data_IF_740776922359
#
_entry.id   IF_740776922359
#
_cell.length_a   1.000
_cell.length_b   1.000
_cell.length_c   1.000
_cell.angle_alpha   90.00
_cell.angle_beta   90.00
_cell.angle_gamma   90.00
#
_symmetry.space_group_name_H-M   'P 1'
#
loop_
_entity.id
_entity.type
_entity.pdbx_description
1 polymer ?
#
# COMPACT_ATOMS: atom_id res chain seq x y z
N UNK A 1 13.03 -9.97 -17.89
CA UNK A 1 12.27 -9.48 -19.05
C UNK A 1 11.29 -8.04 -18.13
N UNK A 2 10.65 -7.34 -19.12
CA UNK A 2 10.07 -6.29 -18.48
C UNK A 2 8.67 -6.82 -17.94
N UNK A 3 7.98 -7.74 -18.31
CA UNK A 3 6.72 -8.69 -18.10
C UNK A 3 7.36 -9.85 -16.79
N UNK A 4 8.79 -10.59 -16.93
CA UNK A 4 8.83 -11.22 -15.07
C UNK A 4 9.32 -10.23 -13.93
N UNK A 5 9.51 -9.35 -14.31
CA UNK A 5 9.84 -7.80 -13.29
C UNK A 5 8.23 -7.14 -12.54
N UNK A 6 7.67 -7.23 -14.00
CA UNK A 6 6.07 -7.27 -13.51
C UNK A 6 5.13 -8.03 -12.87
N UNK A 7 5.46 -8.93 -12.98
CA UNK A 7 4.87 -10.26 -12.43
C UNK A 7 5.41 -10.25 -10.85
N UNK A 8 6.74 -10.03 -10.77
CA UNK A 8 7.49 -10.54 -9.03
C UNK A 8 7.02 -9.14 -8.42
N UNK A 9 6.68 -8.05 -8.73
CA UNK A 9 6.35 -6.47 -8.50
C UNK A 9 4.70 -6.64 -8.18
N UNK A 10 3.67 -7.67 -8.84
CA UNK A 10 2.56 -7.58 -8.74
C UNK A 10 2.41 -9.24 -7.47
N UNK A 11 3.72 -9.67 -6.87
CA UNK A 11 3.89 -10.65 -6.53
C UNK A 11 3.60 -9.77 -4.99
N UNK A 12 4.56 -9.07 -5.33
CA UNK A 12 5.02 -7.97 -3.79
C UNK A 12 3.65 -7.47 -3.84
N UNK A 13 3.25 -6.67 -4.11
CA UNK A 13 1.59 -5.90 -3.68
C UNK A 13 0.81 -6.99 -3.07
N UNK A 14 0.59 -7.90 -4.24
CA UNK A 14 -0.58 -9.16 -3.70
C UNK A 14 -0.35 -9.21 -1.87
N UNK A 15 1.29 -9.99 -2.22
CA UNK A 15 1.82 -10.50 -0.69
C UNK A 15 1.52 -9.58 0.61
N UNK A 16 1.68 -8.00 0.12
CA UNK A 16 1.90 -7.24 1.17
C UNK A 16 0.30 -6.62 1.52
N UNK A 17 -0.81 -6.76 0.75
CA UNK A 17 -1.60 -6.71 0.66
C UNK A 17 -2.66 -7.79 1.54
N UNK A 18 -2.17 -8.95 1.44
CA UNK A 18 -2.86 -10.21 2.10
C UNK A 18 -2.19 -10.16 3.32
N UNK A 19 -1.14 -10.27 3.70
CA UNK A 19 -0.34 -9.84 5.15
C UNK A 19 -1.79 -8.94 5.79
N UNK A 20 -1.53 -7.70 4.90
CA UNK A 20 -2.79 -6.55 5.69
C UNK A 20 -3.86 -6.51 6.31
N UNK A 21 -4.87 -7.59 5.01
CA UNK A 21 -5.96 -8.45 5.34
C UNK A 21 -6.10 -8.70 6.43
N UNK A 22 -5.41 -10.20 6.69
CA UNK A 22 -4.86 -11.01 7.73
C UNK A 22 -5.07 -10.21 9.26
N UNK A 23 -3.77 -9.11 8.96
CA UNK A 23 -4.02 -8.95 10.98
C UNK A 23 -4.74 -7.71 11.07
N UNK A 24 -5.46 -6.62 9.79
CA UNK A 24 -6.73 -5.77 9.94
C UNK A 24 -7.69 -7.15 10.76
N UNK A 25 -8.09 -8.31 10.29
CA UNK A 25 -8.84 -9.17 11.03
C UNK A 25 -8.70 -9.42 12.29
N UNK A 26 -7.36 -9.47 12.44
CA UNK A 26 -7.00 -10.34 14.16
C UNK A 26 -6.76 -8.78 15.14
N UNK A 27 -6.66 -7.66 14.36
CA UNK A 27 -6.71 -6.70 15.04
C UNK A 27 -8.33 -6.21 15.02
N UNK A 28 -9.12 -5.89 14.26
CA UNK A 28 -10.58 -5.94 14.30
C UNK A 28 -11.86 -6.64 14.99
N UNK A 29 -10.74 -7.47 14.89
CA UNK A 29 -11.91 -8.72 16.05
C UNK A 29 -11.49 -8.43 17.52
N UNK A 30 -9.88 -8.23 17.94
CA UNK A 30 -9.48 -7.85 19.36
C UNK A 30 -10.05 -6.85 19.54
N UNK A 31 -9.62 -6.05 18.81
CA UNK A 31 -10.76 -4.02 18.70
C UNK A 31 -11.92 -4.40 19.43
N UNK A 32 -12.92 -4.91 18.63
CA UNK A 32 -14.37 -4.81 19.14
C UNK A 32 -14.39 -6.02 20.12
N UNK A 33 -13.65 -7.14 20.74
CA UNK A 33 -14.03 -7.56 22.13
C UNK A 33 -14.01 -6.74 23.31
N UNK A 34 -12.63 -5.84 23.04
CA UNK A 34 -11.66 -4.91 23.65
C UNK A 34 -13.12 -3.76 24.67
N UNK A 35 -14.25 -3.87 23.54
CA UNK A 35 -15.42 -2.53 23.45
C UNK A 35 -16.88 -2.99 23.76
N UNK A 36 -16.85 -4.66 23.80
CA UNK A 36 -17.74 -5.65 24.32
C UNK A 36 -17.20 -6.46 25.10
N UNK A 37 -16.85 -6.32 26.47
CA UNK A 37 -16.89 -6.87 27.58
C UNK A 37 -17.71 -7.88 27.53
N UNK A 38 -17.62 -9.17 27.96
CA UNK A 38 -18.84 -10.52 28.20
C UNK A 38 -18.88 -10.24 29.71
N UNK A 39 -20.29 -10.92 29.67
CA UNK A 39 -20.74 -11.09 31.29
C UNK A 39 -21.15 -12.52 31.54
N UNK A 40 -21.35 -12.73 32.48
CA UNK A 40 -21.81 -13.92 32.99
C UNK A 40 -23.59 -14.19 32.25
N UNK A 41 -23.90 -13.37 31.73
CA UNK A 41 -25.08 -13.91 30.53
C UNK A 41 -25.22 -14.61 29.29
N UNK A 42 -23.67 -13.70 28.58
CA UNK A 42 -23.17 -14.25 27.77
C UNK A 42 -21.79 -15.41 27.62
N UNK A 43 -21.61 -15.70 28.59
CA UNK A 43 -20.59 -16.52 29.50
C UNK A 43 -20.77 -17.07 30.50
N UNK A 44 -20.99 -18.63 30.56
CA UNK A 44 -21.45 -18.69 32.19
C UNK A 44 -20.67 -19.09 32.96
N UNK A 45 -19.22 -19.10 32.00
CA UNK A 45 -17.78 -19.62 32.95
C UNK A 45 -17.48 -18.03 33.90
N UNK A 46 -17.87 -17.17 33.10
CA UNK A 46 -17.73 -15.71 33.68
C UNK A 46 -18.00 -15.26 34.73
N UNK A 47 -16.92 -14.58 35.32
CA UNK A 47 -17.42 -14.82 37.32
C UNK A 47 -18.06 -13.26 37.01
N UNK A 48 -19.22 -13.09 38.39
CA UNK A 48 -19.99 -11.78 38.35
C UNK A 48 -19.02 -10.69 38.85
N UNK A 49 -17.93 -11.14 39.55
CA UNK A 49 -16.87 -10.75 40.08
C UNK A 49 -15.53 -10.07 39.10
N UNK A 50 -15.10 -10.42 37.82
CA UNK A 50 -14.42 -10.39 36.92
C UNK A 50 -14.27 -8.82 36.51
N UNK A 51 -12.83 -8.11 36.46
CA UNK A 51 -12.66 -7.02 36.31
C UNK A 51 -12.85 -7.03 34.75
N UNK A 52 -13.39 -5.30 34.49
CA UNK A 52 -13.66 -5.70 32.81
C UNK A 52 -12.65 -5.96 31.59
N UNK A 53 -11.45 -5.42 32.06
CA UNK A 53 -10.51 -6.07 31.22
C UNK A 53 -10.35 -7.69 30.97
N UNK A 54 -10.58 -8.06 32.43
CA UNK A 54 -10.44 -9.71 32.14
C UNK A 54 -11.19 -10.57 31.40
N UNK A 55 -12.93 -9.57 31.69
CA UNK A 55 -14.39 -9.51 30.61
C UNK A 55 -14.21 -9.78 28.96
N UNK A 56 -13.25 -8.31 28.72
CA UNK A 56 -12.52 -7.72 27.47
C UNK A 56 -11.67 -9.12 26.90
N UNK A 57 -10.88 -9.24 27.39
CA UNK A 57 -9.83 -10.71 27.49
C UNK A 57 -10.34 -11.80 27.13
N UNK A 58 -9.18 -12.61 28.73
CA UNK A 58 -9.42 -13.87 28.94
C UNK A 58 -11.05 -14.51 28.58
N UNK A 59 -12.04 -13.82 29.30
CA UNK A 59 -13.22 -14.82 28.97
C UNK A 59 -14.42 -14.39 28.21
N UNK A 60 -13.69 -13.32 26.84
CA UNK A 60 -14.16 -13.09 25.37
C UNK A 60 -13.67 -13.89 24.29
N UNK A 61 -13.20 -15.10 24.91
CA UNK A 61 -12.71 -16.18 23.43
C UNK A 61 -12.99 -17.37 23.92
N UNK A 62 -13.78 -17.50 23.14
CA UNK A 62 -14.40 -19.27 22.54
C UNK A 62 -12.83 -20.35 22.90
N UNK A 63 -13.03 -21.41 22.56
CA UNK A 63 -12.17 -22.53 22.19
C UNK A 63 -11.71 -22.12 20.73
N UNK A 64 -12.31 -22.13 20.14
CA UNK A 64 -12.64 -22.19 18.40
C UNK A 64 -12.22 -20.68 17.76
N UNK A 65 -12.31 -19.39 18.89
CA UNK A 65 -11.79 -18.26 18.28
C UNK A 65 -10.34 -18.05 19.08
N UNK A 66 -10.05 -18.20 19.72
CA UNK A 66 -8.33 -19.00 20.57
C UNK A 66 -7.20 -19.42 19.25
N UNK A 67 -8.19 -20.48 18.55
CA UNK A 67 -7.43 -21.05 17.92
C UNK A 67 -7.78 -20.82 16.14
N UNK A 68 -8.43 -19.96 15.96
CA UNK A 68 -8.89 -19.59 14.60
C UNK A 68 -7.36 -18.23 14.18
N UNK A 69 -7.59 -17.44 15.95
CA UNK A 69 -6.52 -16.27 16.24
C UNK A 69 -5.06 -16.99 16.01
N UNK A 70 -4.80 -18.17 16.62
CA UNK A 70 -3.29 -18.29 16.44
C UNK A 70 -2.85 -18.91 14.81
N UNK A 71 -4.06 -19.56 13.97
CA UNK A 71 -3.76 -20.12 12.70
C UNK A 71 -3.54 -18.42 12.16
N UNK A 72 -4.30 -17.36 12.11
CA UNK A 72 -3.83 -16.52 11.14
C UNK A 72 -2.95 -15.65 11.70
N UNK A 73 -2.42 -15.71 12.87
CA UNK A 73 -0.94 -15.12 13.28
C UNK A 73 0.17 -16.04 12.60
N UNK A 74 -0.09 -17.07 12.89
CA UNK A 74 1.00 -18.30 12.39
C UNK A 74 0.78 -18.04 10.45
N UNK A 75 0.36 -17.88 10.06
CA UNK A 75 -0.26 -17.25 8.40
C UNK A 75 0.55 -16.08 8.64
N UNK A 76 0.45 -15.29 8.83
CA UNK A 76 0.84 -13.71 8.77
C UNK A 76 2.28 -14.08 8.77
N UNK A 77 2.82 -14.40 10.00
CA UNK A 77 4.50 -14.66 10.73
C UNK A 77 4.54 -15.60 9.73
N UNK A 78 4.24 -16.34 8.88
CA UNK A 78 5.07 -17.45 8.14
C UNK A 78 5.37 -16.67 6.90
N UNK A 79 4.36 -16.15 6.08
CA UNK A 79 4.26 -15.76 4.97
C UNK A 79 5.19 -14.22 5.26
N UNK A 80 4.91 -13.68 5.90
CA UNK A 80 6.11 -12.76 6.52
C UNK A 80 7.23 -12.40 6.37
N UNK A 81 8.19 -14.14 6.85
CA UNK A 81 9.52 -14.53 6.90
C UNK A 81 9.32 -15.00 5.09
N UNK A 82 9.03 -15.42 4.60
CA UNK A 82 8.75 -15.98 3.57
C UNK A 82 8.99 -14.74 2.27
N UNK A 83 8.24 -13.62 2.78
CA UNK A 83 8.10 -12.57 1.55
C UNK A 83 9.17 -11.40 2.08
N UNK A 84 10.16 -11.72 3.46
CA UNK A 84 11.81 -11.14 3.74
C UNK A 84 13.11 -11.82 3.05
N UNK A 85 12.70 -13.19 2.79
CA UNK A 85 13.31 -13.84 2.38
C UNK A 85 13.29 -13.55 0.61
N UNK A 86 12.70 -12.85 0.15
CA UNK A 86 12.30 -12.83 -1.29
C UNK A 86 12.39 -11.15 -1.48
N UNK A 87 12.85 -10.63 -0.12
CA UNK A 87 13.39 -8.78 -0.41
C UNK A 87 13.98 -8.68 -1.57
N UNK A 88 15.34 -9.37 -1.28
CA UNK A 88 16.49 -8.32 -2.47
C UNK A 88 15.60 -8.53 -3.97
N UNK A 89 14.90 -9.53 -4.32
CA UNK A 89 14.72 -10.18 -5.29
C UNK A 89 13.31 -8.83 -5.94
N UNK A 90 12.31 -9.11 -4.78
CA UNK A 90 11.32 -7.82 -4.63
C UNK A 90 11.98 -6.87 -5.37
N UNK A 91 12.76 -6.12 -4.30
CA UNK A 91 13.44 -4.57 -4.64
C UNK A 91 14.07 -4.90 -5.82
N UNK A 92 14.80 -5.66 -6.48
CA UNK A 92 15.19 -5.32 -7.88
C UNK A 92 13.99 -5.22 -9.02
N UNK A 93 13.03 -6.42 -8.82
CA UNK A 93 11.71 -6.10 -9.81
C UNK A 93 11.11 -5.01 -9.72
N UNK A 94 10.86 -4.23 -8.17
CA UNK A 94 10.27 -3.16 -8.33
C UNK A 94 10.69 -1.96 -8.18
N UNK A 95 11.70 -2.10 -8.56
CA UNK A 95 13.09 -0.76 -8.76
C UNK A 95 12.54 -0.76 -10.99
N UNK A 96 12.93 -1.94 -11.36
CA UNK A 96 12.86 -2.01 -12.64
C UNK A 96 11.64 -1.60 -13.30
N UNK A 97 10.30 -2.25 -12.50
CA UNK A 97 8.92 -2.14 -13.28
C UNK A 97 8.54 -0.38 -12.87
N UNK A 98 8.73 -0.15 -11.89
CA UNK A 98 8.62 1.28 -11.76
C UNK A 98 8.98 2.52 -12.48
N UNK A 99 10.37 1.96 -12.74
CA UNK A 99 11.22 2.94 -13.62
C UNK A 99 10.65 2.67 -14.83
N UNK A 100 10.27 1.77 -15.46
CA UNK A 100 9.90 1.61 -16.94
C UNK A 100 8.65 1.96 -17.12
N UNK A 101 7.77 1.80 -15.82
CA UNK A 101 6.50 2.58 -16.14
C UNK A 101 6.23 3.84 -16.09
N UNK A 102 7.01 4.63 -15.10
CA UNK A 102 7.33 5.84 -14.86
C UNK A 102 8.11 6.69 -16.44
N UNK A 103 8.83 5.80 -16.78
CA UNK A 103 9.52 6.60 -18.04
C UNK A 103 8.41 6.04 -19.48
N UNK A 104 8.22 5.34 -19.55
CA UNK A 104 6.92 4.97 -20.43
C UNK A 104 6.01 5.80 -20.56
N UNK A 105 5.33 6.46 -19.31
CA UNK A 105 4.36 7.18 -19.56
C UNK A 105 4.54 8.56 -19.76
N UNK A 106 5.95 9.27 -19.04
CA UNK A 106 6.40 10.36 -19.27
C UNK A 106 6.96 10.92 -20.80
N UNK A 107 7.87 9.34 -21.30
CA UNK A 107 8.36 9.69 -22.80
C UNK A 107 7.64 9.43 -23.97
N UNK A 108 6.11 8.84 -23.63
CA UNK A 108 6.08 7.86 -24.56
C UNK A 108 4.18 8.46 -24.61
N UNK A 109 3.77 8.39 -23.63
CA UNK A 109 2.07 8.10 -23.07
C UNK A 109 1.86 9.65 -23.21
N UNK A 110 2.49 10.41 -22.68
CA UNK A 110 2.52 12.09 -22.45
C UNK A 110 2.88 12.82 -24.09
N UNK A 111 3.49 12.34 -24.80
CA UNK A 111 3.44 13.11 -26.52
C UNK A 111 2.34 13.66 -26.47
N UNK A 112 0.80 12.46 -26.72
CA UNK A 112 0.23 12.73 -27.03
C UNK A 112 -0.67 13.83 -26.31
N UNK A 113 -0.57 13.92 -25.79
CA UNK A 113 -1.30 15.15 -24.82
C UNK A 113 -0.71 16.42 -24.91
N UNK A 114 0.74 16.08 -24.87
CA UNK A 114 1.53 17.55 -25.16
C UNK A 114 1.52 17.98 -26.55
N UNK A 115 1.31 17.26 -27.66
CA UNK A 115 1.06 17.51 -29.19
C UNK A 115 0.08 18.46 -29.23
N UNK A 116 -1.31 18.02 -28.75
CA UNK A 116 -2.39 18.32 -28.37
C UNK A 116 -2.74 19.53 -27.96
N UNK A 117 -2.24 19.85 -26.97
CA UNK A 117 -1.65 21.40 -26.03
C UNK A 117 -1.15 22.42 -27.12
N UNK A 118 -0.26 21.78 -27.33
CA UNK A 118 1.05 22.49 -28.13
C UNK A 118 0.06 22.88 -29.62
N UNK A 119 -0.46 22.22 -30.32
CA UNK A 119 -1.54 22.65 -31.97
C UNK A 119 -2.45 23.66 -31.32
N UNK A 120 -3.14 23.32 -30.03
CA UNK A 120 -4.40 23.89 -29.70
C UNK A 120 -4.42 25.24 -28.70
N UNK A 121 -2.77 25.46 -28.31
CA UNK A 121 -2.05 26.54 -27.95
C UNK A 121 -2.49 26.81 -26.36
N UNK A 122 -2.49 25.55 -25.86
CA UNK A 122 -3.47 25.28 -24.16
C UNK A 122 -1.59 25.89 -23.24
N UNK A 123 -1.37 26.56 -23.44
CA UNK A 123 -0.37 26.79 -22.53
C UNK A 123 -0.02 26.29 -20.73
N UNK A 124 -1.25 26.69 -19.92
CA UNK A 124 -1.09 25.82 -19.04
C UNK A 124 -0.88 24.34 -19.10
N UNK A 125 -1.41 23.83 -20.09
CA UNK A 125 -1.82 22.37 -20.26
C UNK A 125 -0.46 22.29 -20.72
N UNK A 126 0.54 22.77 -21.44
CA UNK A 126 1.73 22.53 -22.38
C UNK A 126 2.94 22.93 -21.05
N UNK A 127 2.35 23.85 -19.85
CA UNK A 127 3.61 24.21 -18.40
C UNK A 127 3.58 22.84 -17.97
N UNK A 128 2.51 22.39 -17.59
CA UNK A 128 2.50 21.27 -16.60
C UNK A 128 2.84 20.08 -16.98
N UNK A 129 2.31 19.83 -18.43
CA UNK A 129 3.28 18.47 -19.32
C UNK A 129 4.38 18.16 -18.99
N UNK A 130 5.05 19.85 -19.61
CA UNK A 130 6.37 19.86 -19.59
C UNK A 130 7.41 19.52 -18.28
N UNK A 131 6.11 20.43 -17.50
CA UNK A 131 6.96 20.43 -15.52
C UNK A 131 7.09 19.17 -15.34
N UNK A 132 6.04 18.04 -15.30
CA UNK A 132 5.92 16.66 -15.48
C UNK A 132 7.41 15.89 -16.16
N UNK A 133 7.86 16.10 -17.58
CA UNK A 133 8.68 15.57 -18.62
C UNK A 133 10.24 15.67 -17.83
N UNK A 134 10.34 17.37 -17.34
CA UNK A 134 11.73 17.85 -16.78
C UNK A 134 11.77 17.35 -15.81
N UNK A 135 10.57 16.57 -14.27
CA UNK A 135 11.12 16.51 -13.65
C UNK A 135 11.52 15.10 -13.50
N UNK A 136 11.00 13.79 -14.51
CA UNK A 136 11.84 12.87 -14.44
C UNK A 136 12.13 12.01 -15.71
N UNK A 137 11.98 12.50 -17.04
CA UNK A 137 12.53 11.95 -17.97
C UNK A 137 13.89 11.86 -17.70
N UNK A 138 14.54 10.56 -18.06
CA UNK A 138 15.70 9.66 -18.40
C UNK A 138 15.52 9.59 -19.74
N UNK A 139 16.51 10.43 -20.48
CA UNK A 139 16.24 10.24 -22.00
C UNK A 139 17.57 9.73 -22.23
N UNK A 140 17.92 8.07 -22.90
CA UNK A 140 18.88 8.24 -23.20
C UNK A 140 20.20 8.41 -24.29
N UNK A 141 20.06 9.38 -24.51
CA UNK A 141 21.05 10.69 -25.36
C UNK A 141 21.33 11.99 -23.84
N UNK A 142 20.60 11.94 -23.12
CA UNK A 142 20.61 12.47 -21.79
C UNK A 142 20.35 13.98 -21.55
N UNK A 143 19.24 14.08 -23.17
CA UNK A 143 18.54 15.15 -23.73
C UNK A 143 17.30 14.79 -24.14
N UNK A 144 16.44 15.89 -24.06
CA UNK A 144 14.94 15.30 -25.02
C UNK A 144 15.26 15.71 -26.21
N UNK A 145 14.54 14.56 -27.03
CA UNK A 145 14.80 14.50 -28.76
C UNK A 145 13.86 16.23 -29.53
N UNK A 146 15.08 16.79 -29.62
CA UNK A 146 14.42 18.83 -29.88
C UNK A 146 13.69 18.06 -31.35
N UNK A 147 13.83 16.89 -32.45
CA UNK A 147 13.34 16.67 -33.45
C UNK A 147 11.94 16.12 -33.31
N UNK A 148 11.72 15.70 -31.86
CA UNK A 148 10.23 15.02 -31.97
C UNK A 148 8.93 16.46 -32.58
N UNK A 149 8.20 15.74 -33.55
CA UNK A 149 7.38 15.95 -33.72
C UNK A 149 5.95 17.01 -32.42
N UNK A 150 6.03 15.80 -31.83
CA UNK A 150 5.34 16.28 -30.12
C UNK A 150 5.34 17.72 -29.86
N UNK A 151 6.10 18.30 -29.61
CA UNK A 151 7.10 19.83 -29.25
C UNK A 151 6.46 20.71 -30.11
N UNK A 152 6.83 20.57 -31.88
CA UNK A 152 5.80 21.56 -32.43
C UNK A 152 4.29 21.54 -32.91
N UNK A 153 3.25 20.37 -32.29
CA UNK A 153 2.41 20.10 -31.87
C UNK A 153 1.38 19.32 -33.41
N UNK A 154 2.77 18.76 -34.01
CA UNK A 154 2.66 17.76 -35.17
C UNK A 154 2.81 16.48 -35.35
N UNK A 155 1.64 15.55 -35.72
CA UNK A 155 1.98 14.00 -35.78
C UNK A 155 3.05 13.24 -36.37
N UNK A 156 3.53 12.11 -36.00
CA UNK A 156 4.39 11.59 -36.17
C UNK A 156 4.60 11.39 -37.84
N UNK A 157 5.39 11.46 -38.51
CA UNK A 157 5.51 10.67 -39.65
C UNK A 157 5.29 9.77 -40.05
N UNK A 158 4.67 9.07 -41.16
CA UNK A 158 4.22 7.46 -41.70
C UNK A 158 4.97 6.68 -41.11
N UNK A 159 6.32 6.41 -40.87
CA UNK A 159 6.97 5.53 -40.21
C UNK A 159 6.91 5.58 -38.85
N UNK A 160 6.30 6.57 -38.18
CA UNK A 160 6.36 6.72 -36.54
C UNK A 160 7.69 7.39 -35.91
N UNK A 161 8.02 8.30 -34.94
CA UNK A 161 8.40 8.44 -34.43
C UNK A 161 8.96 7.52 -32.91
N UNK A 162 10.22 6.99 -33.26
CA UNK A 162 11.24 6.03 -32.21
C UNK A 162 11.16 6.65 -31.05
N UNK A 163 11.22 6.50 -29.67
CA UNK A 163 12.18 7.28 -28.91
C UNK A 163 12.53 5.57 -28.08
N UNK A 164 13.57 5.48 -27.78
CA UNK A 164 14.09 4.27 -26.99
C UNK A 164 14.02 4.67 -25.58
N UNK A 165 13.46 4.31 -25.16
CA UNK A 165 12.96 4.30 -23.46
C UNK A 165 14.13 3.66 -22.50
N UNK A 166 14.94 4.21 -21.87
CA UNK A 166 16.11 3.11 -21.25
C UNK A 166 15.39 2.00 -20.12
N UNK A 167 16.16 1.27 -19.82
CA UNK A 167 15.71 0.83 -18.41
C UNK A 167 16.77 0.55 -17.23
N UNK A 168 16.37 0.84 -16.21
CA UNK A 168 17.33 1.18 -15.04
C UNK A 168 16.60 0.46 -13.99
N UNK A 169 17.24 -0.16 -12.83
CA UNK A 169 17.08 -0.75 -11.60
C UNK A 169 16.95 -0.01 -10.65
N UNK A 170 16.36 1.41 -10.29
CA UNK A 170 16.42 2.65 -9.67
C UNK A 170 14.99 3.18 -9.84
N UNK A 171 14.22 3.45 -8.49
CA UNK A 171 12.56 4.07 -8.54
C UNK A 171 12.88 5.60 -8.44
N UNK A 172 12.01 6.41 -8.73
CA UNK A 172 12.03 7.88 -8.75
C UNK A 172 12.50 8.35 -7.08
N UNK A 173 12.69 9.59 -6.91
CA UNK A 173 13.07 10.19 -5.71
C UNK A 173 11.54 9.88 -5.30
N UNK A 174 11.64 10.35 -3.93
CA UNK A 174 10.14 10.79 -3.27
C UNK A 174 9.50 12.34 -3.45
N UNK A 175 10.59 12.84 -4.01
CA UNK A 175 10.47 14.44 -4.57
C UNK A 175 9.51 14.76 -6.18
N UNK A 176 10.28 13.80 -6.69
CA UNK A 176 10.23 13.19 -8.26
C UNK A 176 8.81 12.60 -8.33
N UNK A 177 8.43 11.86 -7.64
CA UNK A 177 6.92 10.89 -7.38
C UNK A 177 6.21 11.64 -6.91
N UNK A 178 6.27 12.63 -5.62
CA UNK A 178 5.12 13.62 -5.26
C UNK A 178 5.06 14.50 -6.46
N UNK A 179 6.40 15.41 -6.85
CA UNK A 179 5.57 16.00 -7.75
C UNK A 179 4.89 15.83 -9.37
N UNK A 180 5.18 14.23 -9.87
CA UNK A 180 4.70 13.78 -10.71
C UNK A 180 3.12 13.61 -10.69
N UNK A 181 3.16 12.51 -9.30
CA UNK A 181 1.42 12.70 -8.99
C UNK A 181 0.61 13.90 -8.49
N UNK A 182 1.34 14.87 -7.87
CA UNK A 182 0.27 16.31 -7.60
C UNK A 182 0.31 16.10 -9.04
N UNK A 183 1.53 16.90 -10.21
CA UNK A 183 0.91 17.57 -11.41
C UNK A 183 -0.42 16.88 -11.97
N UNK A 184 -0.08 15.64 -12.24
CA UNK A 184 -1.16 14.61 -12.51
C UNK A 184 -2.58 14.72 -12.40
N UNK A 185 -2.52 14.25 -10.66
CA UNK A 185 -3.89 15.18 -9.73
C UNK A 185 -4.47 16.36 -10.48
N UNK A 186 -3.83 17.70 -10.79
CA UNK A 186 -4.06 18.56 -11.19
C UNK A 186 -4.51 18.75 -12.68
N UNK A 187 -3.88 18.23 -13.10
CA UNK A 187 -5.03 17.64 -14.99
C UNK A 187 -6.27 16.84 -15.07
N UNK A 188 -6.76 16.18 -14.44
CA UNK A 188 -7.98 15.22 -13.97
C UNK A 188 -8.74 15.40 -12.54
N UNK A 189 -8.52 16.97 -12.05
CA UNK A 189 -9.81 16.72 -10.97
C UNK A 189 -10.39 17.49 -11.92
N UNK A 190 -11.70 17.59 -10.69
CA UNK A 190 -12.88 17.56 -11.54
C UNK A 190 -13.89 18.76 -11.26
N UNK A 191 -12.55 19.79 -9.68
CA UNK A 191 -13.25 21.01 -9.21
C UNK A 191 -11.89 22.06 -9.40
N UNK A 192 -12.11 22.69 -10.35
CA UNK A 192 -11.59 24.07 -10.25
C UNK A 192 -12.64 24.82 -9.72
N UNK A 193 -12.27 25.76 -9.29
CA UNK A 193 -13.68 26.92 -8.27
C UNK A 193 -13.95 27.95 -10.25
N UNK A 194 -13.17 27.67 -11.39
CA UNK A 194 -13.42 28.37 -12.15
C UNK A 194 -14.07 27.14 -13.50
N UNK A 195 -14.81 28.36 -14.37
CA UNK A 195 -15.81 27.38 -15.35
C UNK A 195 -15.31 26.47 -16.41
N UNK A 196 -14.13 26.78 -16.31
CA UNK A 196 -12.83 25.56 -17.13
C UNK A 196 -11.92 24.87 -16.35
N UNK A 197 -12.23 23.41 -16.60
CA UNK A 197 -11.03 22.54 -15.71
C UNK A 197 -10.29 22.78 -16.44
N UNK A 198 -8.27 21.93 -16.16
CA UNK A 198 -7.77 21.20 -17.27
C UNK A 198 -8.40 19.95 -17.96
N UNK A 199 -8.72 18.92 -16.94
CA UNK A 199 -9.39 17.98 -17.60
C UNK A 199 -10.40 18.02 -18.23
N UNK A 200 -10.84 19.24 -18.76
CA UNK A 200 -11.78 19.77 -19.70
C UNK A 200 -11.43 20.16 -21.35
N UNK A 201 -9.68 20.12 -21.15
CA UNK A 201 -8.95 20.52 -22.30
C UNK A 201 -8.41 19.21 -23.09
N UNK A 202 -8.57 18.02 -22.24
CA UNK A 202 -7.99 17.02 -22.64
C UNK A 202 -8.92 15.81 -22.98
N UNK A 203 -8.96 14.99 -24.12
CA UNK A 203 -9.80 13.49 -24.56
C UNK A 203 -9.75 12.86 -23.84
N UNK A 204 -10.53 11.80 -23.47
CA UNK A 204 -11.09 11.00 -23.01
C UNK A 204 -10.55 9.64 -22.79
N UNK A 205 -9.54 9.34 -24.00
CA UNK A 205 -8.45 8.55 -23.25
C UNK A 205 -7.24 8.97 -23.25
N UNK A 206 -6.80 9.97 -23.30
CA UNK A 206 -5.88 10.30 -22.17
C UNK A 206 -6.01 10.80 -20.61
N UNK A 207 -7.10 11.18 -20.76
CA UNK A 207 -7.53 11.28 -19.53
C UNK A 207 -7.65 9.79 -18.60
N UNK A 208 -7.93 9.10 -19.03
CA UNK A 208 -7.92 7.05 -18.63
C UNK A 208 -6.40 7.13 -18.50
N UNK A 209 -5.81 7.12 -19.28
CA UNK A 209 -4.22 6.84 -19.39
C UNK A 209 -3.47 7.36 -18.34
N UNK A 210 -4.43 8.75 -17.94
CA UNK A 210 -3.70 9.79 -16.73
C UNK A 210 -3.92 8.99 -15.77
N UNK A 211 -5.73 9.05 -15.56
CA UNK A 211 -5.68 8.17 -14.69
C UNK A 211 -5.55 6.76 -13.63
N UNK A 212 -5.04 6.03 -15.04
CA UNK A 212 -4.40 4.81 -14.75
C UNK A 212 -3.41 4.57 -14.02
N UNK A 213 -2.11 5.58 -14.62
CA UNK A 213 -0.82 5.68 -13.99
C UNK A 213 -1.12 6.24 -13.09
N UNK A 214 -1.99 7.34 -12.87
CA UNK A 214 -2.40 7.97 -11.06
C UNK A 214 -2.53 6.92 -9.96
N UNK A 215 -3.01 5.52 -10.13
CA UNK A 215 -4.17 4.95 -9.66
C UNK A 215 -2.68 3.77 -9.41
N UNK A 216 -2.02 3.57 -10.35
CA UNK A 216 -1.09 2.14 -10.30
C UNK A 216 0.21 2.92 -9.79
N UNK A 217 0.70 4.17 -9.53
CA UNK A 217 1.74 5.08 -8.91
C UNK A 217 1.04 5.36 -7.21
N UNK A 218 0.31 4.50 -6.80
CA UNK A 218 -0.30 5.32 -5.37
C UNK A 218 0.47 4.36 -4.70
N UNK A 219 1.08 3.29 -5.02
CA UNK A 219 1.41 1.94 -4.42
C UNK A 219 3.63 2.20 -4.52
N UNK A 220 3.57 2.87 -5.22
CA UNK A 220 4.47 3.07 -5.29
C UNK A 220 5.96 3.38 -4.30
N UNK A 221 5.64 4.26 -3.74
CA UNK A 221 6.61 4.49 -2.26
C UNK A 221 6.55 3.17 -1.71
N UNK A 222 5.14 2.54 -0.85
CA UNK A 222 5.29 1.71 -0.38
C UNK A 222 6.15 0.40 -0.69
N UNK A 223 6.38 -0.18 -2.04
CA UNK A 223 6.83 -1.12 -2.97
C UNK A 223 8.47 -0.49 -2.54
N UNK A 224 8.74 0.49 -3.09
CA UNK A 224 10.29 0.95 -2.87
C UNK A 224 10.63 1.38 -1.54
N UNK A 225 9.96 0.99 -0.31
CA UNK A 225 10.23 0.92 0.72
C UNK A 225 9.32 -0.50 1.29
N UNK A 226 9.98 -1.45 0.57
CA UNK A 226 9.13 -2.67 0.67
C UNK A 226 9.49 -2.90 2.44
N UNK A 227 10.36 -3.53 2.97
CA UNK A 227 10.90 -3.98 4.21
C UNK A 227 9.94 -3.09 5.29
N UNK A 228 9.64 -2.03 5.00
CA UNK A 228 9.29 -1.27 6.23
C UNK A 228 7.71 -1.21 6.09
N UNK A 229 7.01 -1.88 4.57
CA UNK A 229 5.69 -1.29 4.11
C UNK A 229 5.46 -2.88 4.83
N UNK A 230 6.47 -4.17 5.00
CA UNK A 230 6.24 -5.68 4.85
C UNK A 230 6.19 -5.98 6.66
N UNK A 231 6.63 -4.94 7.76
CA UNK A 231 6.78 -4.77 9.38
C UNK A 231 5.36 -4.00 9.42
N UNK A 232 4.87 -2.94 8.99
CA UNK A 232 3.85 -2.04 9.26
C UNK A 232 2.60 -3.44 8.75
N UNK A 233 2.21 -4.87 7.62
CA UNK A 233 1.43 -5.11 7.10
C UNK A 233 0.93 -6.11 7.89
N UNK A 234 2.07 -6.43 8.91
CA UNK A 234 2.07 -7.45 9.72
C UNK A 234 2.47 -7.19 11.59
N UNK A 235 1.76 -5.95 11.87
CA UNK A 235 2.35 -5.77 13.06
C UNK A 235 0.81 -6.09 14.06
N UNK A 236 1.45 -6.79 14.79
CA UNK A 236 0.10 -7.07 16.02
C UNK A 236 1.04 -6.77 17.61
N UNK A 237 1.77 -5.92 17.62
CA UNK A 237 1.88 -5.43 18.56
C UNK A 237 1.13 -5.13 19.70
N UNK A 238 -0.01 -4.52 19.48
CA UNK A 238 -0.79 -3.83 20.29
C UNK A 238 -1.59 -5.09 21.10
N UNK A 239 -1.60 -6.39 20.18
CA UNK A 239 -2.69 -7.41 21.46
C UNK A 239 -1.76 -7.78 23.03
N UNK A 240 -0.97 -6.52 23.23
CA UNK A 240 0.38 -7.19 24.40
C UNK A 240 -0.06 -5.87 25.48
N UNK A 241 -0.09 -4.44 24.36
CA UNK A 241 -0.29 -2.81 25.57
C UNK A 241 -1.84 -3.01 26.05
N UNK A 242 -2.11 -1.95 27.31
CA UNK A 242 -2.92 -2.22 27.67
C UNK A 242 -2.93 -1.41 28.97
N UNK A 243 -2.75 0.11 28.19
CA UNK A 243 -2.20 1.22 29.77
C UNK A 243 -3.67 1.53 29.67
N UNK A 244 -4.40 2.04 28.38
CA UNK A 244 -5.78 2.60 29.08
C UNK A 244 -6.72 1.81 30.09
N UNK A 245 -6.57 0.02 29.79
CA UNK A 245 -7.28 -0.71 30.88
C UNK A 245 -6.72 -0.29 32.31
N UNK A 246 -5.44 0.09 32.58
CA UNK A 246 -4.25 0.37 33.47
C UNK A 246 -4.76 1.59 34.15
N UNK A 247 -5.18 2.57 33.51
CA UNK A 247 -5.70 4.17 33.81
C UNK A 247 -6.56 3.65 34.38
N UNK A 248 -8.39 2.97 33.50
CA UNK A 248 -9.15 2.73 34.29
C UNK A 248 -9.36 2.54 35.89
N UNK A 249 -8.50 1.35 36.03
CA UNK A 249 -8.30 0.97 37.40
C UNK A 249 -8.12 1.63 38.49
N UNK A 250 -7.68 2.95 38.31
CA UNK A 250 -7.37 4.49 39.38
C UNK A 250 -6.65 3.78 39.93
N UNK A 251 -5.33 3.20 39.71
CA UNK A 251 -4.22 2.78 40.53
C UNK A 251 -4.22 1.63 41.36
N UNK A 252 -5.75 0.84 41.19
CA UNK A 252 -5.81 -0.54 42.02
C UNK A 252 -4.85 -1.60 41.39
N UNK A 253 -4.59 -1.16 40.23
CA UNK A 253 -3.80 -2.19 39.22
C UNK A 253 -2.69 -1.88 38.82
N UNK A 254 -1.16 -2.23 39.05
CA UNK A 254 -0.14 -1.61 38.92
C UNK A 254 0.36 -2.61 37.23
N UNK A 255 -0.03 -3.45 37.35
CA UNK A 255 -0.32 -4.29 36.02
C UNK A 255 -1.27 -5.51 36.23
N UNK A 256 -1.65 -6.00 35.02
CA UNK A 256 -2.55 -7.42 34.97
C UNK A 256 -1.77 -8.37 34.35
N UNK A 257 -2.72 -9.65 35.31
CA UNK A 257 -1.71 -10.58 35.47
C UNK A 257 -1.46 -11.70 34.02
N UNK A 258 -0.84 -12.55 34.08
CA UNK A 258 -0.42 -13.37 33.27
C UNK A 258 -1.76 -13.87 31.83
N UNK A 259 -2.95 -14.51 32.89
CA UNK A 259 -4.18 -14.83 32.18
C UNK A 259 -5.14 -13.95 31.72
N UNK A 260 -4.46 -12.80 31.75
CA UNK A 260 -5.22 -11.54 30.80
C UNK A 260 -4.69 -10.82 29.78
N UNK A 261 -2.96 -11.23 29.17
CA UNK A 261 -2.29 -10.93 28.19
C UNK A 261 -2.96 -11.94 26.84
N UNK A 262 -2.76 -11.25 26.15
CA UNK A 262 -3.97 -11.74 24.77
C UNK A 262 -2.75 -12.76 24.55
N UNK A 263 -1.21 -12.70 24.36
CA UNK A 263 0.06 -13.39 23.91
C UNK A 263 -0.10 -14.88 24.43
N UNK A 264 -0.51 -14.94 26.42
CA UNK A 264 -0.40 -15.73 26.81
C UNK A 264 -1.70 -16.44 27.20
N UNK A 265 -2.82 -16.45 27.08
CA UNK A 265 -4.05 -16.52 26.80
C UNK A 265 -4.44 -17.57 25.35
N UNK A 266 -3.62 -16.66 24.41
CA UNK A 266 -3.59 -17.77 23.07
C UNK A 266 -2.52 -19.06 23.48
N UNK A 267 -1.29 -19.05 23.76
CA UNK A 267 -0.46 -19.98 23.76
C UNK A 267 -0.78 -21.10 25.19
N UNK A 268 -1.65 -20.51 26.06
CA UNK A 268 -2.06 -21.27 27.25
C UNK A 268 -2.76 -22.39 26.99
N UNK A 269 -3.60 -21.77 26.33
CA UNK A 269 -4.74 -22.54 25.85
C UNK A 269 -4.62 -23.54 24.53
N UNK A 270 -3.45 -23.39 23.52
CA UNK A 270 -2.80 -24.46 23.01
C UNK A 270 -2.24 -25.44 24.03
N UNK A 271 -1.57 -24.95 25.16
CA UNK A 271 -0.70 -26.13 25.79
C UNK A 271 -1.69 -27.04 26.92
N UNK A 272 -2.64 -26.26 27.43
CA UNK A 272 -4.07 -27.28 28.24
C UNK A 272 -4.27 -27.73 26.82
N UNK A 273 -5.13 -27.40 26.35
CA UNK A 273 -6.05 -28.52 25.81
C UNK A 273 -4.86 -29.15 24.88
N UNK A 274 -3.83 -29.14 24.37
CA UNK A 274 -3.21 -30.10 23.69
C UNK A 274 -3.81 -30.45 22.23
N UNK A 275 -3.89 -29.51 21.58
CA UNK A 275 -5.16 -29.71 20.45
C UNK A 275 -3.38 -30.43 19.38
N UNK A 276 -3.75 -31.46 19.03
CA UNK A 276 -2.39 -31.71 17.84
C UNK A 276 -2.72 -31.02 16.61
N UNK A 277 -3.75 -30.53 16.10
CA UNK A 277 -3.07 -29.48 15.00
C UNK A 277 -2.58 -28.03 14.85
N UNK A 278 -2.64 -27.76 15.88
CA UNK A 278 -2.10 -26.22 16.57
C UNK A 278 -0.61 -26.09 17.37
N UNK A 279 -0.03 -27.44 17.33
CA UNK A 279 0.85 -27.57 18.53
C UNK A 279 2.49 -27.23 17.43
N UNK A 280 1.90 -26.61 15.85
CA UNK A 280 3.00 -26.58 15.31
C UNK A 280 3.06 -25.26 14.97
#
# INVERSE_FOLDING_TARGET
>A
SDEEYRELFDLALRGLQLLSKWSTHVMEVYSWKLVHPTDKFCNKDCPGTAEEYERATRYNYTSEEKFALVEVIAMIKGLQVLMGRMESVFNQAIRNTIYAALQDFAQMTLREPLRQAVRKKKNVLISVLQAIRKTICDWEGAREPPNDPCLRGEKDPKGGFDIKVPRRAVGPSSTQLYMVRTMLESLIADKSGSKKTLRSSLDGPIVLAIEDFHKHSFFFTHLLNFSEALQHCCDLSQLWFREFFLELTMGRRIQFPIEMSMPWILTDHILETKEPSMME
#
